data_IF_548382735190
#
_entry.id   IF_548382735190
#
_cell.length_a   1.000
_cell.length_b   1.000
_cell.length_c   1.000
_cell.angle_alpha   90.00
_cell.angle_beta   90.00
_cell.angle_gamma   90.00
#
_symmetry.space_group_name_H-M   'P 1'
#
loop_
_entity.id
_entity.type
_entity.pdbx_description
1 polymer ?
#
# COMPACT_ATOMS: atom_id res chain seq x y z
N UNK A 1 -23.20 -9.54 28.79
CA UNK A 1 -22.56 -10.21 27.76
C UNK A 1 -21.44 -10.88 28.04
N UNK A 2 -21.78 -12.14 28.13
CA UNK A 2 -20.08 -12.68 28.41
C UNK A 2 -19.73 -13.46 26.93
N UNK A 3 -18.68 -12.25 26.86
CA UNK A 3 -17.93 -13.24 25.84
C UNK A 3 -16.94 -14.29 26.55
N UNK A 4 -17.15 -15.27 25.68
CA UNK A 4 -16.89 -17.28 25.87
C UNK A 4 -15.25 -17.14 24.26
N UNK A 5 -14.74 -16.72 24.49
CA UNK A 5 -13.54 -16.87 23.01
C UNK A 5 -12.11 -16.35 23.40
N UNK A 6 -12.04 -15.56 24.94
CA UNK A 6 -10.43 -15.14 25.17
C UNK A 6 -9.93 -15.51 26.68
N UNK A 7 -8.84 -16.26 26.57
CA UNK A 7 -7.96 -16.14 27.87
C UNK A 7 -7.69 -15.35 28.83
N UNK A 8 -7.81 -14.20 28.29
CA UNK A 8 -7.79 -12.90 28.87
C UNK A 8 -9.41 -12.35 29.36
N UNK A 9 -9.61 -12.09 30.72
CA UNK A 9 -10.94 -11.28 31.35
C UNK A 9 -10.36 -9.85 31.03
N UNK A 10 -11.03 -9.62 29.81
CA UNK A 10 -11.05 -7.65 29.43
C UNK A 10 -12.25 -7.41 29.95
N UNK A 11 -12.07 -5.78 30.38
CA UNK A 11 -13.13 -4.82 30.68
C UNK A 11 -14.69 -4.88 29.46
N UNK A 12 -15.79 -4.56 29.35
CA UNK A 12 -17.08 -4.68 28.59
C UNK A 12 -17.22 -3.31 28.21
N UNK A 13 -16.65 -2.69 28.40
CA UNK A 13 -16.53 -0.83 28.58
C UNK A 13 -16.70 -0.76 26.74
N UNK A 14 -15.45 -1.26 26.21
CA UNK A 14 -15.38 -1.30 24.40
C UNK A 14 -14.65 -2.68 24.07
N UNK A 15 -15.75 -3.11 23.10
CA UNK A 15 -15.25 -5.05 22.47
C UNK A 15 -15.28 -4.62 21.07
N UNK A 16 -13.95 -4.96 20.62
CA UNK A 16 -13.87 -5.24 19.19
C UNK A 16 -14.54 -6.68 18.94
N UNK A 17 -15.45 -6.73 17.78
CA UNK A 17 -15.71 -7.98 17.27
C UNK A 17 -15.37 -7.71 15.61
N UNK A 18 -14.82 -9.10 15.37
CA UNK A 18 -14.42 -9.36 14.00
C UNK A 18 -15.29 -9.91 13.22
N UNK A 19 -15.73 -9.37 12.23
CA UNK A 19 -17.30 -9.81 11.31
C UNK A 19 -17.24 -11.29 10.62
N UNK A 20 -16.18 -12.09 10.84
CA UNK A 20 -15.89 -13.47 10.87
C UNK A 20 -15.91 -14.23 12.30
N UNK A 21 -16.44 -13.68 13.11
CA UNK A 21 -15.85 -14.30 14.55
C UNK A 21 -17.49 -15.23 14.73
N UNK A 22 -17.05 -16.85 14.91
CA UNK A 22 -17.97 -17.65 14.97
C UNK A 22 -18.73 -17.85 16.36
N UNK A 23 -17.88 -17.34 17.38
CA UNK A 23 -18.50 -17.59 18.81
C UNK A 23 -19.11 -16.56 19.35
N UNK A 24 -19.06 -14.86 19.05
CA UNK A 24 -19.29 -14.00 19.54
C UNK A 24 -20.47 -13.59 18.73
N UNK A 25 -20.47 -13.71 17.81
CA UNK A 25 -21.94 -13.78 16.85
C UNK A 25 -22.40 -14.80 16.27
N UNK A 26 -23.49 -15.54 17.75
CA UNK A 26 -24.10 -16.80 17.44
C UNK A 26 -25.33 -16.80 16.56
N UNK A 27 -25.71 -15.63 16.19
CA UNK A 27 -26.87 -15.92 14.83
C UNK A 27 -26.27 -15.53 13.46
N UNK A 28 -26.10 -16.38 12.87
CA UNK A 28 -25.89 -16.22 11.63
C UNK A 28 -26.93 -16.64 10.53
N UNK A 29 -28.63 -16.35 10.97
CA UNK A 29 -29.25 -16.62 10.25
C UNK A 29 -29.52 -16.43 8.88
N UNK A 30 -30.00 -16.93 7.76
CA UNK A 30 -29.68 -16.48 6.36
C UNK A 30 -28.42 -16.04 5.65
N UNK A 31 -27.96 -16.15 6.52
CA UNK A 31 -26.22 -15.62 5.70
C UNK A 31 -25.49 -16.91 5.62
N UNK A 32 -24.58 -17.39 4.56
CA UNK A 32 -23.52 -18.20 4.35
C UNK A 32 -22.00 -17.58 4.12
N UNK A 33 -21.31 -17.81 5.13
CA UNK A 33 -19.82 -17.70 4.52
C UNK A 33 -19.22 -18.45 2.99
N UNK A 34 -19.41 -18.50 1.80
CA UNK A 34 -18.55 -18.91 0.56
C UNK A 34 -17.51 -18.50 0.39
N UNK A 35 -16.45 -18.71 0.78
CA UNK A 35 -15.08 -18.36 0.21
C UNK A 35 -15.02 -18.84 -1.15
N UNK A 36 -16.00 -17.75 -2.37
CA UNK A 36 -15.27 -18.15 -3.80
C UNK A 36 -13.99 -18.71 -4.09
N UNK A 37 -13.37 -19.76 -3.88
CA UNK A 37 -11.88 -19.61 -4.88
C UNK A 37 -11.91 -18.94 -6.57
N UNK A 38 -10.80 -18.25 -5.99
CA UNK A 38 -10.08 -17.82 -7.74
C UNK A 38 -10.55 -19.21 -9.22
N UNK A 39 -11.47 -18.69 -9.19
CA UNK A 39 -11.38 -19.56 -10.67
C UNK A 39 -10.75 -18.62 -11.75
N UNK A 40 -9.62 -19.10 -11.99
CA UNK A 40 -8.38 -18.75 -12.65
C UNK A 40 -8.26 -18.99 -14.20
N UNK A 41 -7.37 -17.83 -15.12
CA UNK A 41 -7.16 -18.00 -16.52
C UNK A 41 -6.13 -17.40 -15.59
N UNK A 42 -4.62 -17.12 -16.80
CA UNK A 42 -3.64 -16.46 -16.83
C UNK A 42 -3.89 -14.74 -16.46
N UNK A 43 -3.78 -14.26 -15.04
CA UNK A 43 -4.12 -12.64 -14.59
C UNK A 43 -3.30 -11.91 -15.70
N UNK A 44 -3.89 -11.23 -16.49
CA UNK A 44 -3.10 -10.07 -17.43
C UNK A 44 -2.67 -9.52 -16.17
N UNK A 45 -0.89 -9.09 -16.12
CA UNK A 45 -0.31 -7.95 -15.84
C UNK A 45 -0.96 -6.27 -16.44
N UNK A 46 -1.20 -5.45 -15.42
CA UNK A 46 -2.21 -4.88 -15.76
C UNK A 46 -1.14 -3.56 -15.46
N UNK A 47 0.00 -3.66 -14.67
CA UNK A 47 1.23 -2.68 -14.50
C UNK A 47 2.42 -3.44 -14.29
N UNK A 48 3.43 -3.19 -15.82
CA UNK A 48 4.01 -3.36 -16.01
C UNK A 48 5.77 -2.96 -15.50
N UNK A 49 6.83 -3.53 -15.17
CA UNK A 49 8.22 -2.47 -14.99
C UNK A 49 8.44 -1.42 -15.95
N UNK A 50 8.80 -0.85 -15.78
CA UNK A 50 8.92 0.73 -16.52
C UNK A 50 10.59 0.42 -17.76
N UNK A 51 10.47 1.65 -18.48
CA UNK A 51 11.92 1.01 -19.16
C UNK A 51 13.13 0.67 -18.38
N UNK A 52 14.06 0.60 -19.39
CA UNK A 52 15.20 0.35 -18.80
C UNK A 52 15.55 1.08 -17.78
N UNK A 53 16.73 1.07 -17.10
CA UNK A 53 16.89 2.17 -16.24
C UNK A 53 16.40 3.52 -15.29
N UNK A 54 15.05 3.06 -15.19
CA UNK A 54 14.06 3.61 -14.75
C UNK A 54 14.08 3.53 -13.16
N UNK A 55 12.88 3.78 -12.42
CA UNK A 55 13.01 3.90 -10.51
C UNK A 55 12.60 2.18 -10.41
N UNK A 56 11.59 2.32 -11.58
CA UNK A 56 10.56 1.01 -11.41
C UNK A 56 10.95 -0.40 -12.61
N UNK A 57 12.19 -0.05 -13.07
CA UNK A 57 12.72 -1.16 -14.11
C UNK A 57 13.38 -2.32 -13.65
N UNK A 58 12.90 -3.02 -12.78
CA UNK A 58 13.87 -4.30 -11.84
C UNK A 58 12.31 -4.76 -11.62
N UNK A 59 11.67 -4.30 -11.12
CA UNK A 59 10.47 -4.80 -9.69
C UNK A 59 9.28 -4.03 -9.49
N UNK A 60 8.40 -4.64 -9.96
CA UNK A 60 7.13 -4.10 -9.77
C UNK A 60 6.49 -4.99 -8.66
N UNK A 61 6.05 -4.45 -7.66
CA UNK A 61 5.18 -5.60 -6.70
C UNK A 61 4.06 -4.72 -6.24
N UNK A 62 2.95 -5.73 -6.18
CA UNK A 62 2.01 -5.41 -5.42
C UNK A 62 2.22 -5.92 -3.86
N UNK A 63 2.34 -4.90 -3.21
CA UNK A 63 2.49 -4.57 -1.85
C UNK A 63 2.28 -3.40 -1.27
N UNK A 64 1.04 -2.44 -1.81
CA UNK A 64 0.46 -1.56 -1.58
C UNK A 64 -0.99 -1.14 -1.67
N UNK A 65 -1.40 -0.12 -2.02
CA UNK A 65 -2.93 0.27 -1.77
C UNK A 65 -3.65 0.58 -2.96
N UNK A 66 -4.77 0.00 -3.35
CA UNK A 66 -5.65 0.93 -4.25
C UNK A 66 -7.09 1.41 -3.32
N UNK A 67 -6.83 2.85 -4.05
CA UNK A 67 -8.49 3.51 -3.56
C UNK A 67 -9.00 4.17 -4.92
N UNK A 68 -10.08 3.68 -4.93
CA UNK A 68 -11.03 4.46 -5.70
C UNK A 68 -11.53 6.23 -4.62
N UNK A 69 -10.77 7.09 -5.90
CA UNK A 69 -10.14 8.73 -5.64
C UNK A 69 -11.07 9.40 -6.71
N UNK A 70 -12.66 9.82 -6.51
CA UNK A 70 -13.35 10.71 -6.92
C UNK A 70 -14.04 9.46 -8.30
N UNK A 71 -13.47 9.81 -9.28
CA UNK A 71 -13.87 9.18 -10.90
C UNK A 71 -12.73 8.28 -10.96
N UNK A 72 -11.52 8.44 -10.61
CA UNK A 72 -10.04 7.54 -10.99
C UNK A 72 -10.22 6.17 -9.45
N UNK A 73 -9.27 5.54 -10.09
CA UNK A 73 -8.44 4.63 -8.95
C UNK A 73 -7.06 4.59 -9.24
N UNK A 74 -6.78 4.89 -8.00
CA UNK A 74 -5.36 5.35 -7.16
C UNK A 74 -4.70 3.98 -6.78
N UNK A 75 -3.11 3.83 -7.27
CA UNK A 75 -2.68 2.62 -6.95
C UNK A 75 -1.05 2.69 -6.19
N UNK A 76 -1.18 3.15 -4.88
CA UNK A 76 0.47 3.20 -4.47
C UNK A 76 1.15 1.68 -4.45
N UNK A 77 1.83 1.61 -5.31
CA UNK A 77 2.81 0.47 -5.53
C UNK A 77 4.56 0.29 -5.30
N UNK A 78 4.86 -0.91 -4.46
CA UNK A 78 6.33 -1.06 -4.24
C UNK A 78 6.92 -0.93 -5.90
N UNK A 79 8.37 -0.39 -6.06
CA UNK A 79 8.92 -0.54 -7.16
C UNK A 79 10.88 -0.60 -6.72
N UNK A 80 11.21 -1.25 -7.49
CA UNK A 80 12.70 -1.21 -7.48
C UNK A 80 13.43 -1.35 -9.00
N UNK A 81 14.22 0.14 -9.37
CA UNK A 81 15.29 0.58 -10.67
C UNK A 81 16.59 -0.42 -10.17
N UNK A 82 17.32 -0.20 -10.99
CA UNK A 82 19.21 -0.51 -10.82
C UNK A 82 19.69 -0.07 -9.17
N UNK A 83 19.92 -0.79 -8.82
CA UNK A 83 20.78 -0.50 -7.58
C UNK A 83 21.82 -0.32 -7.89
N UNK A 84 22.43 0.80 -7.68
CA UNK A 84 24.20 1.16 -8.08
C UNK A 84 25.15 0.60 -7.06
N UNK A 85 24.41 0.65 -5.82
CA UNK A 85 25.63 0.26 -4.71
C UNK A 85 25.59 -1.14 -4.38
N UNK A 86 26.88 -1.39 -4.53
CA UNK A 86 27.43 -2.87 -4.27
C UNK A 86 27.70 -3.43 -2.96
N UNK A 87 26.31 -3.56 -2.04
CA UNK A 87 26.17 -3.67 -1.27
C UNK A 87 25.35 -5.55 -1.50
N UNK A 88 26.07 -5.96 -1.88
CA UNK A 88 25.89 -7.36 -2.27
C UNK A 88 24.77 -7.97 -0.96
N UNK A 89 25.19 -7.85 -0.04
CA UNK A 89 24.05 -8.31 1.07
C UNK A 89 22.76 -7.96 1.25
N UNK A 90 22.04 -7.02 0.63
CA UNK A 90 21.51 -6.23 0.63
C UNK A 90 20.69 -5.57 -0.62
N UNK A 91 20.84 -6.58 -2.12
CA UNK A 91 19.90 -6.69 -3.09
C UNK A 91 18.54 -5.73 -3.69
N UNK A 92 17.69 -5.76 -2.53
CA UNK A 92 16.22 -5.48 -2.63
C UNK A 92 16.04 -4.31 -1.71
N UNK A 93 15.78 -3.30 -3.05
CA UNK A 93 15.49 -1.84 -2.78
C UNK A 93 14.58 -1.45 -3.43
N UNK A 94 12.97 -1.19 -2.38
CA UNK A 94 11.89 -0.43 -3.20
C UNK A 94 11.89 0.68 -2.89
N UNK A 95 10.90 1.38 -3.52
CA UNK A 95 10.05 3.07 -3.05
C UNK A 95 8.74 3.06 -3.43
N UNK A 96 8.47 3.71 -3.10
CA UNK A 96 6.63 3.50 -3.11
C UNK A 96 6.76 4.57 -4.64
N UNK A 97 5.57 4.10 -5.53
CA UNK A 97 5.12 4.88 -7.06
C UNK A 97 3.30 4.70 -6.70
N UNK A 98 3.27 5.76 -7.85
CA UNK A 98 2.06 6.29 -7.87
C UNK A 98 1.14 6.10 -9.74
N UNK A 99 0.32 4.93 -9.22
CA UNK A 99 -0.38 4.85 -10.94
C UNK A 99 -1.86 5.34 -10.51
N UNK A 100 -2.38 5.41 -11.86
CA UNK A 100 -3.74 6.05 -11.67
C UNK A 100 -4.36 5.15 -12.78
N UNK A 101 -6.07 5.13 -12.45
CA UNK A 101 -6.55 4.10 -13.69
C UNK A 101 -8.49 4.83 -13.69
N UNK A 102 -9.08 4.81 -14.56
CA UNK A 102 -10.42 5.46 -14.88
C UNK A 102 -10.63 3.60 -14.88
N UNK A 103 -10.52 2.54 -15.62
CA UNK A 103 -10.93 1.57 -15.76
C UNK A 103 -10.84 0.26 -14.56
N UNK A 104 -9.54 0.50 -13.78
CA UNK A 104 -9.00 -0.56 -13.12
C UNK A 104 -8.21 -1.43 -14.12
N UNK A 105 -7.90 -1.66 -15.38
CA UNK A 105 -7.60 -2.61 -16.17
C UNK A 105 -6.33 -1.76 -17.10
N UNK A 106 -6.33 -0.18 -17.41
CA UNK A 106 -5.24 0.45 -18.31
C UNK A 106 -4.64 1.68 -16.90
N UNK A 107 -3.16 1.09 -16.63
CA UNK A 107 -2.98 2.15 -15.68
C UNK A 107 -1.71 3.30 -16.37
N UNK A 108 -2.08 4.26 -15.76
CA UNK A 108 -1.15 5.54 -16.29
C UNK A 108 0.10 5.77 -15.17
N UNK A 109 0.94 6.34 -15.04
CA UNK A 109 2.06 6.49 -14.37
C UNK A 109 2.33 8.05 -14.27
N UNK A 110 2.01 8.71 -13.51
CA UNK A 110 1.79 9.84 -13.59
C UNK A 110 3.29 10.81 -13.12
N UNK A 111 4.09 11.83 -14.24
CA UNK A 111 4.84 12.74 -13.66
C UNK A 111 4.62 13.39 -12.42
N UNK A 112 4.80 13.31 -11.15
CA UNK A 112 4.28 13.92 -10.03
C UNK A 112 5.89 14.99 -9.58
N UNK A 113 7.13 14.97 -10.03
CA UNK A 113 8.05 15.83 -9.95
C UNK A 113 8.87 15.77 -8.38
N UNK A 114 8.69 15.01 -7.82
CA UNK A 114 8.63 15.20 -6.19
C UNK A 114 10.02 14.64 -6.05
N UNK A 115 10.51 13.50 -6.48
CA UNK A 115 11.90 12.56 -5.85
C UNK A 115 12.48 12.48 -7.09
N UNK A 116 14.10 13.35 -6.86
CA UNK A 116 14.63 13.13 -7.81
C UNK A 116 15.74 11.63 -7.85
N UNK A 117 15.21 11.37 -9.20
CA UNK A 117 15.90 9.67 -9.51
C UNK A 117 17.36 9.70 -10.60
N UNK A 118 18.46 9.34 -10.36
CA UNK A 118 18.95 9.39 -11.89
C UNK A 118 19.42 10.93 -12.10
N UNK A 119 19.20 11.99 -11.29
CA UNK A 119 19.59 13.54 -12.04
C UNK A 119 17.99 14.05 -12.54
N UNK A 120 17.24 12.88 -12.32
CA UNK A 120 16.02 13.55 -12.84
C UNK A 120 14.28 13.73 -11.81
N UNK A 121 13.79 14.64 -12.04
CA UNK A 121 12.32 14.29 -11.15
C UNK A 121 11.15 13.74 -12.31
N UNK A 122 10.95 13.29 -13.49
CA UNK A 122 10.12 12.86 -14.08
C UNK A 122 10.21 11.55 -13.67
N UNK A 123 9.36 11.37 -13.13
CA UNK A 123 8.77 10.09 -12.15
C UNK A 123 7.67 10.10 -11.58
N UNK A 124 6.98 8.97 -11.41
CA UNK A 124 5.81 8.79 -10.36
C UNK A 124 6.23 8.68 -8.78
N UNK A 125 7.16 8.80 -8.20
CA UNK A 125 7.71 8.48 -7.09
C UNK A 125 7.43 9.00 -5.99
N UNK A 126 6.73 8.56 -4.84
CA UNK A 126 5.89 9.22 -3.77
C UNK A 126 7.24 9.78 -3.02
N UNK A 127 7.16 10.83 -2.38
CA UNK A 127 7.87 11.55 -1.69
C UNK A 127 8.16 11.25 -0.46
N UNK A 128 8.61 10.42 0.25
CA UNK A 128 8.88 9.70 1.72
C UNK A 128 9.22 10.19 2.72
N UNK A 129 9.62 11.44 2.39
CA UNK A 129 10.38 12.69 3.33
C UNK A 129 11.89 12.21 3.68
N UNK A 130 12.77 12.33 5.10
CA UNK A 130 14.05 11.88 5.07
C UNK A 130 15.12 11.21 4.79
N UNK A 131 15.41 11.44 3.07
CA UNK A 131 15.99 10.73 1.84
C UNK A 131 15.33 9.11 1.51
N UNK A 132 16.28 8.73 0.70
CA UNK A 132 15.88 7.44 0.12
C UNK A 132 16.06 6.40 1.32
N UNK A 133 15.02 5.86 1.26
CA UNK A 133 15.26 4.13 2.32
C UNK A 133 14.52 3.27 2.07
N UNK A 134 14.67 1.99 2.22
CA UNK A 134 13.94 1.06 1.44
C UNK A 134 12.89 0.65 2.19
N UNK A 135 11.31 0.73 1.51
CA UNK A 135 10.47 0.66 1.88
C UNK A 135 10.31 -0.70 1.59
N UNK A 136 9.82 -1.54 3.09
CA UNK A 136 9.34 -3.17 2.96
C UNK A 136 7.38 -3.30 2.66
N UNK A 137 6.57 -2.35 3.18
CA UNK A 137 5.52 -2.87 3.30
C UNK A 137 5.12 -0.79 3.43
N UNK A 138 3.56 -0.62 2.63
CA UNK A 138 3.08 0.27 2.81
C UNK A 138 1.51 0.37 2.80
N UNK A 139 0.49 1.02 3.43
CA UNK A 139 -0.85 0.56 3.35
C UNK A 139 -1.23 2.33 3.57
N UNK A 140 -1.82 2.93 2.37
CA UNK A 140 -2.45 4.07 2.18
C UNK A 140 -3.93 4.26 3.23
N UNK A 141 -4.06 5.15 3.86
CA UNK A 141 -5.35 5.66 4.24
C UNK A 141 -5.29 7.31 3.42
N UNK A 142 -6.95 7.38 3.50
CA UNK A 142 -7.28 8.68 2.55
C UNK A 142 -8.36 8.71 3.34
N UNK A 143 -8.25 10.01 3.74
CA UNK A 143 -9.24 11.55 4.37
C UNK A 143 -9.79 12.11 4.11
N UNK A 144 -10.72 12.22 3.31
CA UNK A 144 -11.08 13.42 2.49
C UNK A 144 -11.67 14.62 3.17
N UNK A 145 -11.70 14.49 4.44
CA UNK A 145 -12.23 15.43 5.00
C UNK A 145 -11.29 15.95 6.02
N UNK A 146 -10.32 15.73 6.21
CA UNK A 146 -8.88 16.07 6.36
C UNK A 146 -9.05 18.02 6.04
N UNK A 147 -9.34 19.04 6.53
CA UNK A 147 -9.36 20.49 6.11
C UNK A 147 -7.92 21.22 5.24
N UNK A 148 -6.84 20.10 5.72
CA UNK A 148 -5.88 20.53 5.07
C UNK A 148 -5.23 19.27 4.02
N UNK A 149 -5.85 19.99 2.42
CA UNK A 149 -6.12 19.41 1.55
C UNK A 149 -4.68 18.63 0.91
N UNK A 150 -3.42 18.67 1.53
CA UNK A 150 -1.82 18.02 1.43
C UNK A 150 -1.73 17.17 2.78
N UNK A 151 -2.68 17.07 3.84
CA UNK A 151 -2.54 15.94 4.32
C UNK A 151 -4.01 14.78 4.73
N UNK A 152 -4.76 14.92 3.35
CA UNK A 152 -5.29 13.73 3.21
C UNK A 152 -4.88 12.61 3.42
N UNK A 153 -3.87 12.37 2.49
CA UNK A 153 -3.51 10.79 2.30
C UNK A 153 -2.05 10.72 3.92
N UNK A 154 -2.80 9.49 4.23
CA UNK A 154 -1.27 9.09 5.28
C UNK A 154 -0.92 7.41 4.95
N UNK A 155 0.23 7.53 5.15
CA UNK A 155 1.05 6.06 5.21
C UNK A 155 1.25 5.36 6.35
N UNK A 156 0.93 4.17 6.79
CA UNK A 156 1.57 2.88 7.68
C UNK A 156 2.30 2.19 6.76
N UNK A 157 3.98 2.11 6.56
CA UNK A 157 4.93 1.79 6.09
C UNK A 157 6.23 1.43 7.00
N UNK A 158 7.25 0.01 6.69
CA UNK A 158 7.91 -0.45 7.18
C UNK A 158 8.94 -0.13 6.30
N UNK A 159 10.36 0.61 7.39
CA UNK A 159 11.42 0.78 6.61
C UNK A 159 12.41 0.59 7.36
N UNK A 160 13.80 -0.04 6.68
CA UNK A 160 14.97 -0.11 7.16
C UNK A 160 15.51 0.64 8.28
N UNK A 161 15.25 1.91 7.89
CA UNK A 161 15.40 3.13 8.32
C UNK A 161 15.35 3.38 10.47
N UNK A 162 13.56 2.44 10.50
CA UNK A 162 13.39 2.83 11.38
C UNK A 162 13.44 1.09 11.68
N UNK A 163 14.41 0.05 11.75
CA UNK A 163 14.28 -1.44 12.03
C UNK A 163 13.33 -2.22 11.66
N UNK A 164 12.58 -1.52 10.45
CA UNK A 164 11.46 -2.08 9.54
C UNK A 164 10.48 -2.27 11.14
N UNK A 165 10.41 -1.13 11.59
CA UNK A 165 8.66 -0.75 12.52
C UNK A 165 8.29 -0.06 12.25
N UNK A 166 6.77 -0.58 12.76
CA UNK A 166 5.83 0.31 11.47
C UNK A 166 5.82 1.85 11.98
N UNK A 167 5.93 2.41 10.67
CA UNK A 167 5.72 4.58 11.10
C UNK A 167 4.37 4.68 10.23
N UNK A 168 3.82 5.80 10.94
CA UNK A 168 2.72 6.25 9.94
C UNK A 168 2.60 7.84 9.83
N UNK A 169 2.58 8.50 9.04
CA UNK A 169 2.69 9.98 8.49
C UNK A 169 1.71 10.45 7.89
N UNK A 170 1.01 11.36 7.34
CA UNK A 170 0.98 12.14 6.16
C UNK A 170 2.13 11.86 5.09
N UNK A 171 1.97 12.23 3.45
CA UNK A 171 3.20 11.66 2.88
C UNK A 171 2.22 12.54 1.43
N UNK A 172 3.47 13.04 1.08
CA UNK A 172 3.02 14.06 -0.31
C UNK A 172 2.92 13.29 -1.56
N UNK A 173 1.31 12.33 -1.36
CA UNK A 173 1.36 11.67 -2.88
C UNK A 173 0.89 12.23 -4.15
N UNK A 174 0.76 13.21 -4.49
CA UNK A 174 0.48 13.96 -5.36
C UNK A 174 -0.13 15.83 -5.29
#
# INVERSE_FOLDING_TARGET
MKIINNTAKASLDNIVLFPFDDFAIPFQRGVQLNLSGFQGGTSKIVLAPGEADSYDSVQVAYYGTVKRIGDESWMWYLAQGPVEYEDEDLPWFQRVCLAKSKDGYHWEKPNLGLVEYNGSKNNNLVDMGDGIGHIAACVVFHEPDDPDATRRFKMAFADRRYRSLLQLRSVRMA
#
